data_IF_472169398441
#
_entry.id   IF_472169398441
#
_cell.length_a   1.000
_cell.length_b   1.000
_cell.length_c   1.000
_cell.angle_alpha   90.00
_cell.angle_beta   90.00
_cell.angle_gamma   90.00
#
_symmetry.space_group_name_H-M   'P 1'
#
loop_
_entity.id
_entity.type
_entity.pdbx_description
1 polymer ?
#
# COMPACT_ATOMS: atom_id res chain seq x y z
N UNK A 1 -17.74 0.07 -5.04
CA UNK A 1 -17.70 0.95 -4.87
C UNK A 1 -16.89 1.40 -3.05
N UNK A 2 -16.56 2.33 -3.52
CA UNK A 2 -15.85 3.00 -2.32
C UNK A 2 -16.22 2.90 -0.88
N UNK A 3 -15.55 2.21 -0.18
CA UNK A 3 -16.18 2.22 1.14
C UNK A 3 -15.04 2.25 2.72
N UNK A 4 -15.42 2.69 3.77
CA UNK A 4 -14.78 2.72 5.08
C UNK A 4 -15.20 1.54 5.63
N UNK A 5 -14.30 0.77 6.23
CA UNK A 5 -14.08 -0.04 7.07
C UNK A 5 -13.56 0.28 8.33
N UNK A 6 -14.40 0.60 9.78
CA UNK A 6 -14.00 1.10 11.03
C UNK A 6 -13.62 -0.18 11.63
N UNK A 7 -12.25 0.04 12.26
CA UNK A 7 -12.29 -1.06 12.97
C UNK A 7 -11.99 -0.17 14.58
N UNK A 8 -12.69 -0.29 15.72
CA UNK A 8 -13.26 0.53 16.60
C UNK A 8 -13.44 -0.43 18.04
N UNK A 9 -12.36 0.14 18.95
CA UNK A 9 -12.99 -0.46 20.40
C UNK A 9 -13.92 -0.12 20.56
N UNK A 10 -14.58 -0.83 21.48
CA UNK A 10 -15.73 -0.67 22.50
C UNK A 10 -15.12 0.82 23.43
N UNK A 11 -16.49 1.28 23.27
CA UNK A 11 -16.20 3.01 24.14
C UNK A 11 -15.79 2.73 25.62
N UNK A 12 -14.42 3.28 25.99
CA UNK A 12 -14.04 2.74 27.30
C UNK A 12 -14.90 3.53 28.52
N UNK A 13 -14.85 2.60 29.51
CA UNK A 13 -15.42 2.87 31.03
C UNK A 13 -14.49 3.65 31.64
N UNK A 14 -13.20 3.48 31.29
CA UNK A 14 -12.33 4.62 32.33
C UNK A 14 -11.22 5.55 31.12
N UNK A 15 -10.38 6.27 31.61
CA UNK A 15 -9.72 7.31 30.47
C UNK A 15 -8.35 6.21 30.75
N UNK A 16 -7.84 4.68 31.56
CA UNK A 16 -7.35 3.83 31.48
C UNK A 16 -7.63 2.87 30.65
N UNK A 17 -8.57 2.16 30.05
CA UNK A 17 -9.07 1.61 29.00
C UNK A 17 -8.52 2.08 27.55
N UNK A 18 -7.96 0.59 27.19
CA UNK A 18 -7.69 0.90 24.96
C UNK A 18 -8.52 1.74 24.43
N UNK A 19 -8.51 2.54 23.76
CA UNK A 19 -9.72 3.52 23.08
C UNK A 19 -8.27 3.57 21.84
N UNK A 20 -9.43 3.14 20.47
CA UNK A 20 -8.89 3.28 18.76
C UNK A 20 -10.02 3.42 17.85
N UNK A 21 -9.64 3.71 17.13
CA UNK A 21 -10.19 4.01 15.92
C UNK A 21 -9.39 3.53 14.43
N UNK A 22 -9.67 2.62 13.89
CA UNK A 22 -8.24 2.27 12.88
C UNK A 22 -9.39 2.55 11.37
N UNK A 23 -9.19 3.42 10.24
CA UNK A 23 -10.20 3.43 9.41
C UNK A 23 -9.30 2.39 8.64
N UNK A 24 -10.15 1.21 7.31
CA UNK A 24 -9.45 1.09 6.38
C UNK A 24 -10.19 1.81 5.21
N UNK A 25 -9.76 2.02 4.04
CA UNK A 25 -10.42 2.54 2.09
C UNK A 25 -10.57 1.20 1.75
N UNK A 26 -11.54 1.49 1.08
CA UNK A 26 -11.14 0.02 0.34
C UNK A 26 -12.10 0.47 -1.15
N UNK A 27 -11.37 0.30 -2.05
CA UNK A 27 -12.44 0.50 -3.34
C UNK A 27 -11.89 -0.66 -4.20
N UNK A 28 -12.90 -1.15 -5.22
CA UNK A 28 -12.72 -2.00 -6.39
C UNK A 28 -12.24 -0.78 -7.67
N UNK A 29 -11.15 -0.51 -8.23
CA UNK A 29 -10.48 -0.01 -9.04
C UNK A 29 -9.95 -0.80 -10.36
N UNK A 30 -9.82 -1.42 -10.39
CA UNK A 30 -9.51 -2.49 -11.51
C UNK A 30 -10.51 -3.32 -12.25
N UNK A 31 -10.63 -3.49 -13.39
CA UNK A 31 -11.24 -4.42 -14.85
C UNK A 31 -10.52 -5.22 -14.92
N UNK A 32 -10.91 -6.35 -15.68
CA UNK A 32 -10.60 -7.22 -16.19
C UNK A 32 -9.25 -7.32 -17.24
N UNK A 33 -9.57 -5.94 -17.83
CA UNK A 33 -8.41 -5.57 -18.98
C UNK A 33 -7.38 -5.09 -17.56
N UNK A 34 -7.92 -3.78 -16.82
CA UNK A 34 -6.53 -3.66 -15.78
C UNK A 34 -6.04 -4.83 -15.41
N UNK A 35 -6.62 -5.51 -14.87
CA UNK A 35 -5.89 -6.32 -14.24
C UNK A 35 -4.94 -7.42 -15.28
N UNK A 36 -5.50 -7.79 -16.41
CA UNK A 36 -4.61 -8.46 -17.10
C UNK A 36 -2.99 -8.14 -17.86
N UNK A 37 -3.46 -6.96 -18.16
CA UNK A 37 -2.10 -5.66 -18.68
C UNK A 37 -1.39 -5.78 -17.64
N UNK A 38 -1.78 -5.43 -15.56
CA UNK A 38 -0.93 -5.15 -14.69
C UNK A 38 -0.12 -6.32 -14.75
N UNK A 39 -0.65 -7.04 -14.75
CA UNK A 39 -0.12 -9.25 -14.50
C UNK A 39 0.58 -9.04 -15.53
N UNK A 40 0.51 -8.87 -16.87
CA UNK A 40 1.27 -9.24 -17.96
C UNK A 40 2.86 -8.36 -17.99
N UNK A 41 2.52 -6.76 -17.34
CA UNK A 41 3.81 -5.61 -17.66
C UNK A 41 4.84 -6.44 -16.58
N UNK A 42 4.12 -6.38 -14.98
CA UNK A 42 4.84 -7.21 -13.88
C UNK A 42 5.59 -8.08 -14.25
N UNK A 43 5.12 -9.36 -14.67
CA UNK A 43 5.56 -10.26 -15.11
C UNK A 43 6.68 -9.97 -15.80
N UNK A 44 6.83 -9.22 -17.02
CA UNK A 44 7.72 -8.79 -17.93
C UNK A 44 8.97 -8.57 -17.51
N UNK A 45 8.38 -7.40 -16.27
CA UNK A 45 9.52 -6.59 -15.69
C UNK A 45 10.45 -7.27 -14.62
N UNK A 46 9.84 -8.30 -14.21
CA UNK A 46 10.50 -9.19 -13.16
C UNK A 46 11.48 -9.22 -13.20
N UNK A 47 11.88 -10.05 -14.04
CA UNK A 47 13.62 -10.64 -14.45
C UNK A 47 14.50 -9.22 -14.74
N UNK A 48 13.86 -8.56 -15.78
CA UNK A 48 14.86 -6.85 -15.89
C UNK A 48 15.39 -6.78 -14.67
N UNK A 49 13.91 -6.28 -14.02
CA UNK A 49 14.78 -5.31 -12.69
C UNK A 49 15.36 -6.04 -11.55
N UNK A 50 14.95 -7.32 -11.10
CA UNK A 50 15.86 -8.17 -10.52
C UNK A 50 17.54 -8.17 -11.16
N UNK A 51 17.61 -8.14 -12.68
CA UNK A 51 18.29 -8.45 -12.84
C UNK A 51 20.09 -6.71 -12.96
N UNK A 52 18.86 -5.93 -13.06
CA UNK A 52 19.90 -4.74 -12.88
C UNK A 52 20.16 -3.93 -11.45
N UNK A 53 19.65 -4.93 -10.77
CA UNK A 53 19.61 -4.62 -9.08
C UNK A 53 20.45 -5.85 -8.90
N UNK A 54 21.27 -6.03 -8.93
CA UNK A 54 21.87 -7.20 -8.00
C UNK A 54 22.58 -7.22 -6.76
N UNK A 55 22.92 -6.42 -6.31
CA UNK A 55 23.17 -5.95 -5.02
C UNK A 55 22.32 -6.74 -4.00
N UNK A 56 22.34 -7.45 -2.81
CA UNK A 56 21.66 -7.39 -2.08
C UNK A 56 20.95 -6.14 -1.05
N UNK A 57 19.96 -6.44 -1.15
CA UNK A 57 18.86 -5.54 -0.97
C UNK A 57 17.75 -6.36 0.35
N UNK A 58 17.49 -5.46 1.31
CA UNK A 58 16.85 -5.77 2.25
C UNK A 58 14.98 -6.07 1.57
N UNK A 59 14.42 -6.83 1.90
CA UNK A 59 13.10 -7.05 1.09
C UNK A 59 11.67 -6.76 2.10
N UNK A 60 11.98 -5.48 2.46
CA UNK A 60 11.66 -5.01 4.08
C UNK A 60 10.81 -5.71 4.81
N UNK A 61 11.31 -7.13 4.66
CA UNK A 61 10.77 -7.89 5.81
C UNK A 61 9.57 -8.93 5.65
N UNK A 62 9.74 -8.42 4.42
CA UNK A 62 8.35 -9.53 3.55
C UNK A 62 8.85 -11.32 3.58
N UNK A 63 9.89 -11.53 3.24
CA UNK A 63 10.49 -13.02 3.58
C UNK A 63 10.23 -13.35 2.46
N UNK A 64 10.13 -12.40 1.18
CA UNK A 64 10.12 -13.38 -0.43
C UNK A 64 11.71 -13.28 -0.81
N UNK A 65 12.67 -12.82 0.22
CA UNK A 65 13.62 -13.53 -0.28
C UNK A 65 14.44 -11.60 -1.87
N UNK A 66 16.24 -12.19 -1.26
CA UNK A 66 16.80 -11.23 -2.00
C UNK A 66 16.85 -11.03 -3.56
N UNK A 67 15.94 -12.39 -4.24
CA UNK A 67 15.86 -12.36 -5.32
C UNK A 67 13.67 -12.13 -6.03
N UNK A 68 13.86 -11.34 -5.20
CA UNK A 68 12.62 -10.91 -5.50
C UNK A 68 12.33 -9.58 -5.68
N UNK A 69 11.28 -9.25 -6.80
CA UNK A 69 11.00 -7.88 -7.23
C UNK A 69 10.66 -6.82 -5.45
N UNK A 70 10.13 -7.25 -4.73
CA UNK A 70 10.18 -6.96 -3.28
C UNK A 70 11.19 -6.62 -2.67
N UNK A 71 12.49 -7.38 -3.03
CA UNK A 71 14.02 -7.02 -2.48
C UNK A 71 14.39 -5.58 -3.27
N UNK A 72 13.66 -5.13 -4.16
CA UNK A 72 14.29 -4.02 -4.93
C UNK A 72 13.21 -2.88 -5.21
N UNK A 73 12.20 -2.66 -4.04
CA UNK A 73 11.55 -1.62 -3.66
C UNK A 73 12.45 -0.30 -3.92
N UNK A 74 12.80 -0.47 -3.43
CA UNK A 74 13.85 1.00 -3.22
C UNK A 74 14.94 1.19 -4.60
N UNK A 75 14.31 0.50 -4.99
CA UNK A 75 15.07 0.85 -6.76
C UNK A 75 14.64 1.41 -7.85
N UNK A 76 13.09 1.20 -8.02
CA UNK A 76 11.96 1.22 -8.81
C UNK A 76 10.42 2.11 -7.94
N UNK A 77 10.20 2.24 -8.91
CA UNK A 77 9.27 3.26 -8.23
C UNK A 77 7.85 2.84 -9.71
N UNK A 78 6.45 2.40 -9.88
CA UNK A 78 5.59 1.79 -10.40
C UNK A 78 5.09 3.11 -10.85
N UNK A 79 4.85 3.95 -10.08
CA UNK A 79 4.06 5.48 -10.14
C UNK A 79 4.98 6.47 -11.48
N UNK A 80 5.85 5.88 -11.56
CA UNK A 80 6.95 6.11 -12.64
C UNK A 80 6.38 5.59 -13.93
N UNK A 81 5.98 4.67 -14.36
CA UNK A 81 5.49 4.12 -15.35
C UNK A 81 4.45 4.47 -15.95
N UNK A 82 4.59 4.84 -17.78
CA UNK A 82 3.45 5.73 -18.67
C UNK A 82 2.15 4.37 -19.02
N UNK A 83 1.54 4.06 -18.28
CA UNK A 83 0.64 3.30 -18.33
C UNK A 83 -1.12 3.85 -18.15
N UNK A 84 -2.02 3.54 -18.76
CA UNK A 84 -3.50 4.10 -18.05
C UNK A 84 -3.85 3.44 -17.12
N UNK A 85 -3.23 2.24 -16.60
CA UNK A 85 -3.82 2.01 -14.99
C UNK A 85 -2.70 1.82 -14.39
N UNK A 86 -1.73 2.88 -14.25
CA UNK A 86 -0.75 3.71 -13.31
C UNK A 86 -1.85 4.83 -12.80
N UNK A 87 -1.99 5.72 -13.96
CA UNK A 87 -2.88 6.94 -13.85
C UNK A 87 -3.83 6.81 -13.07
N UNK A 88 -4.84 5.63 -13.31
CA UNK A 88 -6.02 5.58 -12.42
C UNK A 88 -5.72 5.03 -10.97
N UNK A 89 -4.47 4.36 -11.03
CA UNK A 89 -4.05 3.86 -9.58
C UNK A 89 -3.83 4.75 -8.73
N UNK A 90 -3.08 6.02 -9.28
CA UNK A 90 -2.49 7.44 -8.73
C UNK A 90 -4.03 7.85 -8.18
N UNK A 91 -4.86 8.11 -9.54
CA UNK A 91 -6.10 9.02 -8.75
C UNK A 91 -6.69 8.16 -7.70
N UNK A 92 -6.78 6.77 -7.88
CA UNK A 92 -7.47 6.42 -7.35
C UNK A 92 -6.98 5.76 -5.17
N UNK A 93 -5.93 5.83 -5.42
CA UNK A 93 -5.30 6.27 -3.88
C UNK A 93 -5.48 7.63 -3.32
N UNK A 94 -5.35 8.94 -3.96
CA UNK A 94 -5.71 10.34 -3.84
C UNK A 94 -6.87 10.09 -3.26
N UNK A 95 -7.75 9.70 -4.22
CA UNK A 95 -9.57 9.68 -3.72
C UNK A 95 -9.51 8.91 -2.36
N UNK A 96 -8.81 7.99 -1.97
CA UNK A 96 -8.76 7.07 -1.04
C UNK A 96 -8.06 8.53 0.24
N UNK A 97 -7.10 8.75 -0.16
CA UNK A 97 -6.81 9.75 0.96
C UNK A 97 -7.41 10.65 1.31
N UNK A 98 -7.93 11.48 0.52
CA UNK A 98 -8.80 12.06 0.53
C UNK A 98 -10.10 11.92 1.03
N UNK A 99 -10.65 10.41 1.69
CA UNK A 99 -12.06 10.12 1.87
C UNK A 99 -11.57 9.70 3.34
N UNK A 100 -10.18 9.15 3.61
CA UNK A 100 -9.78 8.86 4.87
C UNK A 100 -9.16 10.23 5.56
N UNK A 101 -9.34 11.41 4.67
CA UNK A 101 -8.80 12.81 5.85
C UNK A 101 -9.51 13.73 5.27
N UNK A 102 -10.21 14.58 6.11
CA UNK A 102 -10.74 15.81 5.25
C UNK A 102 -10.00 17.02 4.54
N UNK A 103 -10.22 17.31 3.79
CA UNK A 103 -9.32 18.11 2.82
C UNK A 103 -8.78 18.72 3.76
N UNK A 104 -9.02 19.51 4.62
CA UNK A 104 -8.31 20.95 5.04
C UNK A 104 -7.66 20.22 5.81
N UNK A 105 -7.22 19.19 6.15
CA UNK A 105 -6.06 18.47 7.05
C UNK A 105 -5.07 18.12 5.97
N UNK A 106 -4.96 17.88 5.18
CA UNK A 106 -3.96 17.75 3.74
C UNK A 106 -3.23 19.32 3.93
N UNK A 107 -2.28 18.96 4.87
CA UNK A 107 -1.41 20.68 4.73
C UNK A 107 0.15 20.26 3.94
N UNK A 108 0.18 19.09 3.69
CA UNK A 108 1.55 19.13 3.10
C UNK A 108 1.52 18.14 1.54
N UNK A 109 2.45 18.30 0.74
CA UNK A 109 2.56 17.32 0.29
C UNK A 109 3.19 15.79 0.56
N UNK A 110 2.21 15.00 -0.84
CA UNK A 110 1.88 13.25 -0.25
C UNK A 110 3.08 12.98 -1.56
N UNK A 111 3.64 12.25 -1.27
CA UNK A 111 4.56 11.64 -1.92
C UNK A 111 4.07 9.85 -1.69
N UNK A 112 4.48 9.11 -2.60
CA UNK A 112 4.38 7.92 -3.00
C UNK A 112 4.99 6.69 -3.45
N UNK A 113 5.28 5.59 -2.88
CA UNK A 113 6.28 4.91 -3.66
C UNK A 113 5.21 3.20 -3.91
N UNK A 114 5.39 2.80 -5.36
CA UNK A 114 4.66 1.84 -5.45
C UNK A 114 5.99 0.25 -5.94
N UNK A 115 5.56 -1.08 -5.38
CA UNK A 115 6.68 -1.84 -6.29
C UNK A 115 4.89 -2.89 -6.14
N UNK A 116 5.69 -4.05 -6.87
CA UNK A 116 5.08 -4.93 -6.90
C UNK A 116 5.51 -6.30 -6.19
N UNK A 117 4.65 -7.12 -5.37
CA UNK A 117 5.36 -8.11 -4.76
C UNK A 117 4.12 -9.33 -5.86
N UNK A 118 5.74 -10.20 -6.59
CA UNK A 118 5.00 -11.23 -6.90
C UNK A 118 5.04 -12.74 -5.91
N UNK A 119 4.44 -13.61 -5.54
CA UNK A 119 4.15 -15.03 -4.71
C UNK A 119 4.17 -15.76 -5.45
N UNK A 120 4.93 -16.94 -5.34
CA UNK A 120 4.53 -18.24 -5.82
C UNK A 120 4.27 -19.32 -4.32
N UNK A 121 3.63 -20.73 -5.33
CA UNK A 121 3.63 -21.70 -4.44
C UNK A 121 4.08 -21.70 -3.14
N UNK A 122 3.56 -21.84 -1.95
CA UNK A 122 4.43 -22.02 -0.73
C UNK A 122 4.73 -20.27 0.12
N UNK A 123 4.64 -19.58 -0.74
CA UNK A 123 5.39 -18.03 -0.62
C UNK A 123 4.17 -17.89 0.44
N UNK A 124 4.48 -16.55 1.62
CA UNK A 124 3.84 -15.37 1.98
C UNK A 124 4.53 -13.87 2.14
N UNK A 125 3.62 -12.99 2.07
CA UNK A 125 4.40 -12.00 2.86
C UNK A 125 4.20 -12.23 4.49
N UNK A 126 5.87 -12.00 5.44
CA UNK A 126 5.92 -12.34 6.59
C UNK A 126 5.22 -10.98 7.70
N UNK A 127 5.08 -11.11 8.43
CA UNK A 127 4.74 -10.06 9.37
C UNK A 127 5.46 -8.49 9.56
N UNK A 128 4.31 -7.58 8.66
CA UNK A 128 5.73 -5.97 8.78
C UNK A 128 4.95 -5.03 8.68
N UNK A 129 5.29 -3.85 9.10
CA UNK A 129 4.87 -2.56 8.88
C UNK A 129 5.77 -1.20 7.57
N UNK A 130 4.99 -0.88 7.85
CA UNK A 130 5.45 0.72 6.53
C UNK A 130 6.35 1.53 7.50
N UNK A 131 6.25 1.91 9.06
CA UNK A 131 6.68 2.54 9.38
C UNK A 131 5.64 2.92 11.01
N UNK A 132 6.75 2.82 12.24
CA UNK A 132 6.39 3.07 13.44
C UNK A 132 6.75 4.27 14.34
N UNK A 133 7.25 5.05 13.21
CA UNK A 133 7.83 6.87 14.19
C UNK A 133 6.66 7.80 13.43
N UNK A 134 7.31 8.95 14.32
CA UNK A 134 6.28 10.05 14.31
C UNK A 134 6.08 10.08 12.75
N UNK A 135 6.68 10.05 11.56
CA UNK A 135 6.04 10.32 10.39
C UNK A 135 5.48 9.18 9.61
N UNK A 136 5.08 8.30 10.03
CA UNK A 136 4.40 7.18 9.96
C UNK A 136 3.06 7.37 9.35
N UNK A 137 3.27 7.33 8.24
CA UNK A 137 1.27 7.91 7.60
C UNK A 137 0.60 6.83 7.29
N UNK A 138 0.21 5.93 6.00
CA UNK A 138 -0.49 5.57 5.01
C UNK A 138 0.36 4.32 4.20
N UNK A 139 -0.32 2.72 4.91
CA UNK A 139 0.14 1.90 3.56
C UNK A 139 -0.95 1.37 2.49
N UNK A 140 -0.87 0.70 1.62
CA UNK A 140 -1.70 0.31 0.84
C UNK A 140 -1.26 -0.49 0.45
N UNK A 141 -2.25 -1.67 -0.34
CA UNK A 141 -1.80 -2.19 -1.18
C UNK A 141 -3.53 -2.50 -2.17
N UNK A 142 -2.88 -2.83 -3.74
CA UNK A 142 -3.69 -3.81 -4.72
C UNK A 142 -3.49 -4.98 -5.02
N UNK A 143 -4.98 -5.63 -4.60
CA UNK A 143 -5.04 -7.31 -5.53
C UNK A 143 -4.81 -7.40 -7.04
N UNK A 144 -3.74 -7.87 -7.53
CA UNK A 144 -3.67 -8.09 -9.07
C UNK A 144 -4.16 -9.38 -9.40
N UNK A 145 -4.08 -10.94 -8.64
CA UNK A 145 -4.25 -12.00 -8.66
C UNK A 145 -4.23 -12.50 -7.17
N UNK A 146 -5.10 -13.48 -7.34
CA UNK A 146 -5.12 -14.04 -5.57
C UNK A 146 -6.25 -15.37 -5.91
N UNK A 147 -5.65 -16.18 -5.40
CA UNK A 147 -6.29 -17.35 -5.08
C UNK A 147 -6.45 -17.71 -3.64
N UNK A 148 -8.07 -17.21 -2.94
CA UNK A 148 -8.20 -17.78 -1.74
C UNK A 148 -7.32 -17.44 -0.53
N UNK A 149 -6.46 -15.97 -0.74
CA UNK A 149 -5.69 -16.01 0.21
C UNK A 149 -6.68 -14.05 0.84
N UNK A 150 -5.86 -13.86 2.08
CA UNK A 150 -6.26 -12.58 2.59
C UNK A 150 -5.10 -11.77 3.48
N UNK A 151 -5.47 -10.91 3.25
CA UNK A 151 -4.57 -9.87 4.31
C UNK A 151 -4.68 -9.35 5.61
N UNK A 152 -4.20 -10.20 6.55
CA UNK A 152 -4.72 -9.85 8.40
C UNK A 152 -3.13 -8.63 8.41
N UNK A 153 -4.19 -8.13 9.55
CA UNK A 153 -3.68 -6.43 10.19
C UNK A 153 -3.68 -7.14 11.72
N UNK A 154 -2.66 -6.81 12.70
CA UNK A 154 -3.03 -6.84 14.10
C UNK A 154 -3.42 -5.62 14.44
N UNK A 155 -4.04 -5.88 15.53
CA UNK A 155 -4.07 -4.48 16.18
C UNK A 155 -2.98 -4.18 17.16
N UNK A 156 -2.87 -3.04 17.11
CA UNK A 156 -1.71 -2.59 18.07
C UNK A 156 -1.83 -2.83 19.67
N UNK A 157 -3.19 -2.47 20.06
CA UNK A 157 -3.35 -2.73 21.45
C UNK A 157 -3.71 -3.99 22.26
N UNK A 158 -3.90 -5.08 21.04
CA UNK A 158 -4.11 -6.18 21.39
C UNK A 158 -3.72 -7.02 20.24
N UNK A 159 -2.76 -8.03 20.50
CA UNK A 159 -1.82 -9.42 19.20
C UNK A 159 -3.06 -9.94 18.77
N UNK A 160 -3.73 -10.31 20.05
CA UNK A 160 -4.91 -11.59 19.35
C UNK A 160 -5.80 -11.30 19.18
N UNK A 161 -6.45 -9.75 18.88
CA UNK A 161 -7.05 -9.17 18.02
C UNK A 161 -6.74 -9.12 16.55
N UNK A 162 -7.13 -9.74 15.54
CA UNK A 162 -6.49 -9.23 14.08
C UNK A 162 -7.68 -9.54 12.61
N UNK A 163 -7.50 -8.47 12.39
CA UNK A 163 -8.68 -8.39 11.53
C UNK A 163 -8.60 -8.70 10.29
N UNK A 164 -9.10 -9.84 9.97
CA UNK A 164 -8.56 -10.07 8.50
C UNK A 164 -9.82 -9.71 6.97
N UNK A 165 -8.98 -9.60 6.24
CA UNK A 165 -9.25 -8.69 5.10
C UNK A 165 -9.65 -9.76 4.05
N UNK A 166 -9.96 -10.49 3.00
CA UNK A 166 -9.83 -10.93 1.69
C UNK A 166 -9.09 -10.04 1.14
N UNK A 167 -8.57 -10.95 -0.20
CA UNK A 167 -7.75 -10.31 -1.60
C UNK A 167 -8.17 -10.52 -2.37
N UNK A 168 -9.19 -9.59 -2.90
CA UNK A 168 -9.89 -9.64 -4.10
C UNK A 168 -9.23 -8.68 -5.56
N UNK A 169 -9.38 -9.93 -6.54
CA UNK A 169 -8.30 -9.00 -7.78
C UNK A 169 -9.34 -7.35 -8.12
N UNK A 170 -8.23 -6.37 -8.23
CA UNK A 170 -8.88 -5.49 -8.32
C UNK A 170 -9.46 -4.39 -7.56
N UNK A 171 -9.62 -4.96 -5.91
CA UNK A 171 -9.83 -4.29 -4.62
C UNK A 171 -8.35 -3.71 -4.06
N UNK A 172 -8.42 -2.05 -4.33
CA UNK A 172 -7.49 -1.23 -3.60
C UNK A 172 -7.56 -1.64 -1.68
N UNK A 173 -7.03 -1.63 -0.84
CA UNK A 173 -7.04 -1.33 0.35
C UNK A 173 -5.93 -0.21 0.69
N UNK A 174 -6.57 0.90 1.47
CA UNK A 174 -5.32 1.54 2.34
C UNK A 174 -5.42 1.65 3.74
N UNK A 175 -4.87 1.86 4.60
CA UNK A 175 -4.61 1.41 5.98
C UNK A 175 -3.56 2.63 6.47
N UNK A 176 -3.26 2.81 8.12
CA UNK A 176 -2.52 3.26 8.76
C UNK A 176 -0.89 2.11 8.62
N UNK A 177 -0.32 3.22 8.07
CA UNK A 177 1.29 2.28 7.62
C UNK A 177 1.72 1.18 8.94
N UNK A 178 1.56 2.24 10.53
CA UNK A 178 1.70 1.63 11.45
C UNK A 178 1.23 0.22 11.91
N UNK A 179 0.14 -0.06 10.90
CA UNK A 179 -0.42 -1.75 11.46
C UNK A 179 0.69 -2.83 11.00
N UNK A 180 1.07 -3.56 11.47
CA UNK A 180 1.24 -4.90 11.73
C UNK A 180 0.84 -5.24 10.68
N UNK A 181 1.02 -6.08 9.44
CA UNK A 181 0.05 -6.66 8.65
C UNK A 181 0.61 -8.17 7.65
N UNK A 182 0.42 -8.92 7.25
CA UNK A 182 0.92 -10.26 6.65
C UNK A 182 0.12 -10.76 6.10
N UNK A 183 -0.14 -11.75 5.20
CA UNK A 183 -0.55 -12.52 4.29
C UNK A 183 -0.70 -14.10 4.41
N UNK A 184 -1.87 -14.57 3.99
CA UNK A 184 -2.07 -16.23 3.83
C UNK A 184 -0.89 -16.82 3.10
N UNK A 185 -0.48 -18.04 3.32
CA UNK A 185 0.01 -18.50 2.68
C UNK A 185 -0.67 -19.22 1.06
N UNK A 186 0.31 -18.76 0.08
CA UNK A 186 -0.38 -18.68 -1.14
C UNK A 186 0.08 -20.24 -2.06
N UNK A 187 -1.37 -20.89 -2.00
CA UNK A 187 -1.50 -22.15 -2.29
C UNK A 187 -1.93 -22.15 -3.67
N UNK A 188 -2.09 -21.57 -4.49
CA UNK A 188 -2.22 -21.70 -5.96
C UNK A 188 -1.13 -21.95 -6.96
N UNK A 189 -1.40 -22.55 -8.16
CA UNK A 189 -0.47 -23.00 -9.02
C UNK A 189 0.09 -21.87 -10.28
N UNK A 190 -0.46 -20.70 -9.64
CA UNK A 190 -0.26 -19.23 -10.99
C UNK A 190 0.71 -18.33 -9.83
N UNK A 191 0.79 -17.57 -10.12
CA UNK A 191 1.47 -16.14 -9.57
C UNK A 191 0.59 -15.66 -8.70
N UNK A 192 0.48 -14.88 -7.26
CA UNK A 192 -0.11 -14.34 -6.80
C UNK A 192 0.72 -12.97 -6.77
N UNK A 193 -0.21 -11.57 -7.23
CA UNK A 193 0.38 -10.14 -7.90
C UNK A 193 -0.30 -9.60 -6.78
N UNK A 194 0.65 -8.60 -6.57
CA UNK A 194 -0.20 -7.39 -5.61
C UNK A 194 0.82 -6.08 -5.57
N UNK A 195 0.20 -4.98 -5.86
CA UNK A 195 1.08 -3.81 -5.97
C UNK A 195 0.79 -3.54 -4.90
N UNK A 196 2.28 -2.83 -3.65
CA UNK A 196 2.50 -2.67 -2.43
C UNK A 196 2.80 -0.79 -2.31
N UNK A 197 2.25 -0.30 -1.79
CA UNK A 197 2.75 1.51 -1.41
C UNK A 197 2.93 1.59 -0.14
N UNK A 198 3.92 2.91 -0.11
CA UNK A 198 4.30 3.66 1.00
C UNK A 198 3.70 4.71 0.47
N UNK A 199 2.98 5.57 1.44
CA UNK A 199 1.99 6.54 1.32
C UNK A 199 3.05 7.30 2.27
N UNK A 200 3.73 8.53 1.98
CA UNK A 200 4.27 9.92 2.64
C UNK A 200 4.10 10.83 2.93
N UNK A 201 4.54 12.05 4.04
CA UNK A 201 4.49 13.19 4.08
C UNK A 201 5.65 13.70 3.40
N UNK A 202 5.37 15.40 3.11
CA UNK A 202 6.36 15.50 2.67
C UNK A 202 7.83 16.09 4.20
N UNK A 203 7.39 16.11 5.04
CA UNK A 203 8.57 16.00 6.02
C UNK A 203 9.55 14.83 5.95
N UNK A 204 8.69 13.79 6.16
CA UNK A 204 9.48 12.35 6.18
C UNK A 204 10.18 12.41 5.01
N UNK A 205 10.19 12.97 3.72
CA UNK A 205 10.77 13.01 2.70
C UNK A 205 11.81 14.00 2.68
N UNK A 206 11.89 14.90 3.88
CA UNK A 206 13.30 16.03 3.92
C UNK A 206 13.78 15.48 4.95
N UNK A 207 13.41 14.59 5.72
CA UNK A 207 14.24 14.13 6.80
C UNK A 207 15.00 12.53 6.35
N UNK A 208 14.70 12.17 5.05
CA UNK A 208 15.83 11.06 4.85
C UNK A 208 16.96 11.17 3.84
N UNK A 209 17.53 10.18 3.00
CA UNK A 209 18.71 10.55 2.75
C UNK A 209 18.18 10.55 0.73
N UNK A 210 19.05 11.18 0.14
CA UNK A 210 18.53 11.65 -1.04
C UNK A 210 18.60 10.29 -1.86
N UNK A 211 18.95 9.49 -1.52
CA UNK A 211 18.86 8.07 -2.78
C UNK A 211 17.87 7.29 -2.33
N UNK A 212 17.01 7.29 -1.01
CA UNK A 212 15.81 6.56 -1.03
C UNK A 212 14.81 7.76 -1.62
N UNK A 213 15.36 9.45 -1.14
CA UNK A 213 14.12 9.99 -1.87
C UNK A 213 13.97 10.13 -3.18
N UNK A 214 15.09 9.86 -3.67
CA UNK A 214 14.23 9.90 -5.43
C UNK A 214 13.49 8.84 -5.67
N UNK A 215 13.38 7.81 -4.95
CA UNK A 215 12.42 6.48 -5.33
C UNK A 215 10.79 7.38 -4.95
N UNK A 216 10.56 8.48 -4.04
CA UNK A 216 9.29 8.67 -3.97
C UNK A 216 8.37 9.48 -4.95
N UNK A 217 7.78 9.78 -5.09
CA UNK A 217 6.95 9.88 -6.49
C UNK A 217 5.88 10.94 -5.98
N UNK A 218 5.52 12.36 -6.04
CA UNK A 218 4.91 13.20 -4.86
C UNK A 218 3.37 12.74 -6.28
N UNK A 219 2.05 12.59 -5.51
CA UNK A 219 0.99 12.37 -5.95
C UNK A 219 -0.14 13.23 -5.58
N UNK A 220 0.16 14.21 -4.49
CA UNK A 220 -1.06 15.15 -4.07
C UNK A 220 0.00 16.33 -3.51
N UNK A 221 -0.47 17.58 -4.38
CA UNK A 221 0.16 18.71 -3.99
C UNK A 221 -0.95 19.68 -3.00
N UNK A 222 -1.04 20.42 -2.37
CA UNK A 222 -1.32 21.19 -1.34
C UNK A 222 -2.83 22.41 -2.15
N UNK A 223 -2.11 22.76 -2.99
CA UNK A 223 -2.63 23.62 -4.36
C UNK A 223 -3.58 23.05 -5.02
N UNK A 224 -3.74 21.55 -4.74
CA UNK A 224 -4.87 20.50 -5.55
C UNK A 224 -6.08 20.30 -4.41
N UNK A 225 -6.03 20.49 -3.52
CA UNK A 225 -7.14 20.40 -2.51
C UNK A 225 -8.14 21.07 -2.18
N UNK A 226 -7.79 22.77 -2.54
CA UNK A 226 -8.76 24.24 -2.42
C UNK A 226 -9.70 24.53 -3.65
N UNK A 227 -10.00 23.40 -4.68
CA UNK A 227 -10.74 23.93 -5.97
C UNK A 227 -11.81 22.75 -5.90
N UNK A 228 -12.57 23.67 -5.05
CA UNK A 228 -14.01 23.19 -5.20
C UNK A 228 -14.93 24.32 -4.40
N UNK A 229 -14.95 25.49 -4.06
CA UNK A 229 -15.45 26.33 -4.17
C UNK A 229 -15.72 27.62 -4.71
N UNK A 230 -15.88 27.37 -6.11
CA UNK A 230 -16.78 28.63 -6.49
C UNK A 230 -17.78 28.31 -7.81
N UNK A 231 -18.67 27.72 -7.72
CA UNK A 231 -19.88 28.35 -8.78
C UNK A 231 -21.22 27.67 -7.97
N UNK A 232 -21.31 28.88 -7.22
CA UNK A 232 -23.11 29.02 -6.96
C UNK A 232 -23.44 30.18 -7.68
#
# INVERSE_FOLDING_TARGET
MAKIIEWKSEKPRTKFAPCWDIPFYIDDIFDQKDLSEVKRVVLAMEKPIINSYREISNDGGTGLGPNSLTSKFSKFNIFTWEFDWVHKLKESVINGIKTLEEPDEISQKIYAQCWANVMRHGEKIQPHWHGSSKDCYLGAHITICSENTSTHYQNPYDKFDVKKLKNTAGSLTIFPGYLMHWTDYYMGDSQRISLAMDIVLEEYISSIDSDIKENFYPILNHENCSVHDSNM
#
